data_IF_222418182121
#
_entry.id   IF_222418182121
#
_cell.length_a   1.000
_cell.length_b   1.000
_cell.length_c   1.000
_cell.angle_alpha   90.00
_cell.angle_beta   90.00
_cell.angle_gamma   90.00
#
_symmetry.space_group_name_H-M   'P 1'
#
loop_
_entity.id
_entity.type
_entity.pdbx_description
1 polymer ?
#
# COMPACT_ATOMS: atom_id res chain seq x y z
N UNK A 1 -2.64 -13.33 -10.51
CA UNK A 1 -3.38 -12.68 -9.23
C UNK A 1 -2.18 -12.63 -8.59
N UNK A 2 -2.93 -11.41 -7.91
CA UNK A 2 -1.84 -10.57 -6.56
C UNK A 2 -2.11 -11.04 -5.56
N UNK A 3 -1.84 -11.28 -4.48
CA UNK A 3 -2.31 -11.26 -2.93
C UNK A 3 -1.59 -10.42 -1.94
N UNK A 4 -2.34 -9.33 -1.18
CA UNK A 4 -1.78 -8.30 -0.77
C UNK A 4 -1.71 -8.52 0.96
N UNK A 5 -0.99 -8.29 1.57
CA UNK A 5 -1.10 -8.49 2.72
C UNK A 5 -1.45 -7.25 3.75
N UNK A 6 -2.61 -7.54 4.18
CA UNK A 6 -3.74 -6.84 4.83
C UNK A 6 -3.18 -6.19 6.41
N UNK A 7 -1.92 -6.35 6.56
CA UNK A 7 -1.35 -5.43 7.74
C UNK A 7 -0.30 -4.68 7.24
N UNK A 8 0.48 -4.83 6.14
CA UNK A 8 1.32 -3.92 6.23
C UNK A 8 1.58 -3.35 3.99
N UNK A 9 0.42 -3.96 3.50
CA UNK A 9 0.31 -3.85 2.25
C UNK A 9 1.25 -4.29 1.11
N UNK A 10 2.61 -4.95 1.49
CA UNK A 10 3.04 -5.37 0.61
C UNK A 10 2.41 -6.60 -0.22
N UNK A 11 3.03 -6.69 -1.49
CA UNK A 11 2.12 -7.66 -2.65
C UNK A 11 3.00 -8.50 -3.13
N UNK A 12 2.32 -9.54 -3.20
CA UNK A 12 2.39 -11.51 -3.36
C UNK A 12 2.13 -11.94 -4.70
N UNK A 13 2.90 -12.58 -5.49
CA UNK A 13 1.97 -13.65 -6.29
C UNK A 13 1.51 -14.84 -5.37
N UNK A 14 0.15 -15.10 -6.37
CA UNK A 14 -0.54 -15.35 -5.91
C UNK A 14 -0.47 -16.88 -5.48
N UNK A 15 0.42 -17.80 -6.09
CA UNK A 15 1.19 -19.09 -6.16
C UNK A 15 1.99 -19.13 -4.79
N UNK A 16 2.34 -18.00 -4.31
CA UNK A 16 3.14 -18.33 -2.32
C UNK A 16 2.42 -19.00 -1.79
N UNK A 17 3.01 -19.63 -0.81
CA UNK A 17 2.71 -20.50 -0.07
C UNK A 17 1.82 -19.79 1.09
N UNK A 18 2.11 -18.46 1.08
CA UNK A 18 1.65 -17.00 1.62
C UNK A 18 1.36 -17.37 3.46
N UNK A 19 2.47 -18.34 3.88
CA UNK A 19 1.94 -18.74 5.15
C UNK A 19 2.39 -17.18 6.15
N UNK A 20 3.31 -16.62 6.18
CA UNK A 20 3.69 -15.00 6.68
C UNK A 20 4.16 -14.21 5.46
N UNK A 21 4.03 -13.02 5.48
CA UNK A 21 4.39 -11.89 5.15
C UNK A 21 5.57 -11.29 5.50
N UNK A 22 6.55 -11.65 4.81
CA UNK A 22 8.60 -11.51 5.16
C UNK A 22 8.34 -10.16 6.01
N UNK A 23 8.01 -8.66 5.45
CA UNK A 23 7.70 -7.66 5.56
C UNK A 23 7.24 -7.66 7.31
N UNK A 24 6.17 -8.10 7.33
CA UNK A 24 5.34 -8.10 8.96
C UNK A 24 6.37 -9.24 9.92
N UNK A 25 7.04 -10.40 9.59
CA UNK A 25 7.70 -10.95 10.31
C UNK A 25 8.84 -9.89 10.70
N UNK A 26 9.19 -9.32 9.88
CA UNK A 26 10.76 -8.30 10.56
C UNK A 26 9.98 -7.61 11.72
N UNK A 27 10.71 -7.86 13.01
CA UNK A 27 10.28 -7.08 14.03
C UNK A 27 10.29 -5.95 14.43
N UNK A 28 11.19 -4.66 13.35
CA UNK A 28 10.18 -3.60 13.66
C UNK A 28 8.69 -3.17 12.67
N UNK A 29 8.16 -4.59 12.51
CA UNK A 29 7.24 -4.00 11.70
C UNK A 29 6.08 -4.51 12.49
N UNK A 30 5.18 -3.21 12.98
CA UNK A 30 3.88 -3.60 13.39
C UNK A 30 3.38 -4.33 12.72
N UNK A 31 2.25 -5.15 13.33
CA UNK A 31 1.49 -6.21 12.97
C UNK A 31 0.21 -6.10 14.23
N UNK A 32 -1.05 -5.62 13.60
CA UNK A 32 -1.90 -6.04 14.54
C UNK A 32 -2.80 -7.36 15.44
N UNK A 33 -3.28 -7.21 16.33
CA UNK A 33 -3.61 -8.15 17.15
C UNK A 33 -4.41 -9.17 16.34
N UNK A 34 -4.74 -8.70 15.40
CA UNK A 34 -5.76 -9.58 14.42
C UNK A 34 -5.10 -10.53 13.53
N UNK A 35 -3.46 -10.05 13.85
CA UNK A 35 -2.07 -10.98 12.83
C UNK A 35 -2.66 -10.49 11.83
N UNK A 36 -1.70 -11.12 10.79
CA UNK A 36 -1.41 -11.00 8.91
C UNK A 36 -2.30 -11.65 8.22
N UNK A 37 -2.64 -10.98 7.59
CA UNK A 37 -3.67 -12.00 6.34
C UNK A 37 -4.20 -11.17 5.29
N UNK A 38 -4.53 -11.76 4.13
CA UNK A 38 -4.28 -11.54 2.71
C UNK A 38 -5.54 -11.33 1.90
N UNK A 39 -5.16 -10.13 0.99
CA UNK A 39 -6.41 -9.74 -0.11
C UNK A 39 -6.44 -10.09 -0.83
N UNK A 40 -7.01 -10.36 -1.88
CA UNK A 40 -6.41 -10.44 -3.78
C UNK A 40 -7.15 -9.04 -4.09
N UNK A 41 -5.67 -8.40 -4.85
CA UNK A 41 -5.75 -7.16 -5.33
C UNK A 41 -6.99 -6.30 -6.12
N UNK A 42 -7.66 -7.34 -6.85
CA UNK A 42 -8.94 -7.00 -7.07
C UNK A 42 -10.05 -7.09 -6.17
N UNK A 43 -10.07 -7.74 -4.99
CA UNK A 43 -10.95 -7.00 -4.20
C UNK A 43 -10.71 -6.13 -3.38
N UNK A 44 -9.48 -5.70 -3.38
CA UNK A 44 -9.12 -3.99 -2.73
C UNK A 44 -9.81 -3.32 -4.00
N UNK A 45 -9.10 -3.56 -5.28
CA UNK A 45 -9.69 -2.27 -6.47
C UNK A 45 -11.30 -2.18 -6.16
N UNK A 46 -12.03 -3.62 -5.98
CA UNK A 46 -13.80 -3.18 -5.72
C UNK A 46 -14.21 -2.63 -4.85
N UNK A 47 -13.27 -2.20 -3.91
CA UNK A 47 -14.19 -1.24 -2.40
C UNK A 47 -13.39 -0.43 -2.23
N UNK A 48 -12.34 -0.09 -2.89
CA UNK A 48 -11.06 1.16 -3.01
C UNK A 48 -10.94 1.73 -4.24
N UNK A 49 -10.53 3.24 -3.98
CA UNK A 49 -10.18 4.20 -4.88
C UNK A 49 -9.03 4.74 -3.94
N UNK A 50 -8.21 5.32 -5.30
CA UNK A 50 -7.13 6.43 -5.26
C UNK A 50 -7.23 7.83 -5.27
N UNK A 51 -7.08 8.88 -4.18
CA UNK A 51 -7.48 9.58 -4.15
C UNK A 51 -6.37 10.75 -3.89
N UNK A 52 -6.51 11.89 -5.02
CA UNK A 52 -4.84 12.57 -5.17
C UNK A 52 -5.37 13.98 -4.18
N UNK A 53 -4.67 14.54 -3.82
CA UNK A 53 -4.42 15.62 -3.09
C UNK A 53 -3.58 16.50 -3.52
N UNK A 54 -3.41 18.01 -4.02
CA UNK A 54 -2.74 18.98 -4.41
C UNK A 54 -2.30 19.80 -3.07
N UNK A 55 -1.12 20.04 -2.15
CA UNK A 55 0.00 20.62 -1.36
C UNK A 55 0.47 21.95 -1.95
N UNK A 56 0.48 21.89 -3.78
CA UNK A 56 1.16 22.89 -4.17
C UNK A 56 1.08 22.57 -5.70
N UNK A 57 1.14 23.84 -6.27
CA UNK A 57 1.37 23.23 -7.84
C UNK A 57 2.94 22.17 -8.37
N UNK A 58 3.69 21.99 -7.20
CA UNK A 58 4.64 20.67 -7.67
C UNK A 58 4.79 19.74 -6.41
N UNK A 59 3.09 19.57 -5.84
CA UNK A 59 3.29 18.92 -4.80
C UNK A 59 2.34 18.24 -4.77
N UNK A 60 2.05 16.76 -5.21
CA UNK A 60 0.54 16.11 -4.93
C UNK A 60 1.08 15.10 -3.96
N UNK A 61 0.14 14.73 -3.16
CA UNK A 61 -0.07 13.22 -2.58
C UNK A 61 -1.02 12.28 -3.17
N UNK A 62 -1.11 10.66 -3.10
CA UNK A 62 -1.69 9.66 -3.58
C UNK A 62 -1.82 9.28 -2.35
N UNK A 63 -3.16 8.62 -2.16
CA UNK A 63 -3.48 7.82 -0.76
C UNK A 63 -4.68 6.90 -1.09
N UNK A 64 -4.78 5.73 -1.03
CA UNK A 64 -5.89 4.97 -0.88
C UNK A 64 -6.67 5.35 -0.20
N UNK A 65 -8.47 5.01 -0.74
CA UNK A 65 -9.53 5.23 0.50
C UNK A 65 -10.53 4.22 0.29
N UNK A 66 -11.48 3.93 0.89
CA UNK A 66 -10.82 3.75 2.37
C UNK A 66 -9.44 2.89 2.73
N UNK A 67 -9.49 3.80 4.31
CA UNK A 67 -8.12 3.38 4.30
C UNK A 67 -7.62 1.66 4.47
N UNK A 68 -6.14 1.82 3.87
CA UNK A 68 -5.82 0.06 3.67
C UNK A 68 -4.38 -0.05 4.22
N UNK A 69 -4.04 -1.38 5.08
CA UNK A 69 -3.07 -1.62 5.46
C UNK A 69 -2.50 -0.43 6.54
N UNK A 70 -1.41 -0.74 6.39
CA UNK A 70 -0.40 0.14 7.41
C UNK A 70 -0.76 2.19 6.56
N UNK A 71 -1.91 2.26 5.82
CA UNK A 71 -2.41 3.92 5.47
C UNK A 71 -1.32 4.48 4.99
N UNK A 72 -0.28 3.60 3.98
CA UNK A 72 0.41 4.74 2.87
C UNK A 72 0.09 5.85 2.45
N UNK A 73 0.91 6.71 2.56
CA UNK A 73 0.89 8.14 1.43
C UNK A 73 1.94 8.33 0.66
N UNK A 74 1.79 8.15 -0.68
CA UNK A 74 2.59 8.46 -1.54
C UNK A 74 2.98 10.30 -1.62
N UNK A 75 3.86 10.53 -1.75
CA UNK A 75 4.08 11.73 -2.33
C UNK A 75 4.94 11.70 -3.91
N UNK A 76 4.52 12.76 -4.82
CA UNK A 76 4.66 13.16 -6.34
C UNK A 76 4.87 14.71 -6.01
N UNK A 77 6.41 14.80 -6.19
CA UNK A 77 7.13 15.87 -6.28
C UNK A 77 7.31 15.96 -7.81
N UNK A 78 6.78 17.11 -8.64
CA UNK A 78 7.24 17.53 -9.95
C UNK A 78 8.22 18.59 -10.12
N UNK A 79 9.17 18.18 -11.12
CA UNK A 79 10.55 19.39 -11.06
C UNK A 79 10.86 19.64 -12.46
N UNK A 80 11.53 20.41 -13.43
CA UNK A 80 11.98 20.35 -15.01
C UNK A 80 12.57 19.15 -15.08
N UNK A 81 13.12 18.83 -14.10
CA UNK A 81 14.22 18.50 -14.43
C UNK A 81 13.94 17.00 -14.42
N UNK A 82 12.03 16.45 -13.92
CA UNK A 82 11.80 15.05 -13.56
C UNK A 82 10.74 15.12 -12.41
N UNK A 83 10.29 13.55 -12.38
CA UNK A 83 9.39 13.88 -11.22
C UNK A 83 9.67 12.57 -10.38
N UNK A 84 9.87 12.91 -8.80
CA UNK A 84 10.45 12.02 -7.75
C UNK A 84 8.77 11.57 -7.17
N UNK A 85 8.57 10.04 -6.90
CA UNK A 85 7.11 9.46 -6.29
C UNK A 85 7.83 8.63 -5.12
N UNK A 86 7.45 9.13 -3.93
CA UNK A 86 7.92 8.89 -2.70
C UNK A 86 7.03 7.90 -2.03
#
# INVERSE_FOLDING_TARGET
MTMLCTACGTAYPAHSTHQHCKICDDERQYVPAAGQRWLAFDELRASHANKWTAHSDALLSLKTVPEFAINQRAFLLRTPHGNVLW
#
